data_IF_614014354379
#
_entry.id   IF_614014354379
#
_cell.length_a   1.000
_cell.length_b   1.000
_cell.length_c   1.000
_cell.angle_alpha   90.00
_cell.angle_beta   90.00
_cell.angle_gamma   90.00
#
_symmetry.space_group_name_H-M   'P 1'
#
loop_
_entity.id
_entity.type
_entity.pdbx_description
1 polymer ?
#
# COMPACT_ATOMS: atom_id res chain seq x y z
N UNK A 1 6.18 -44.59 -33.05
CA UNK A 1 6.55 -43.23 -31.91
C UNK A 1 5.42 -42.84 -31.32
N UNK A 2 5.56 -42.58 -30.11
CA UNK A 2 4.29 -42.21 -29.55
C UNK A 2 4.53 -40.67 -29.41
N UNK A 3 3.62 -39.49 -29.85
CA UNK A 3 3.86 -37.92 -29.76
C UNK A 3 2.92 -37.33 -28.73
N UNK A 4 3.64 -36.57 -27.76
CA UNK A 4 2.23 -36.14 -26.88
C UNK A 4 2.65 -34.56 -26.97
N UNK A 5 1.76 -33.54 -26.73
CA UNK A 5 1.42 -32.41 -26.97
C UNK A 5 0.71 -31.32 -25.75
N UNK A 6 2.18 -30.94 -25.12
CA UNK A 6 1.74 -30.04 -23.92
C UNK A 6 1.46 -28.63 -24.09
N UNK A 7 0.59 -28.03 -23.77
CA UNK A 7 0.20 -26.79 -24.30
C UNK A 7 0.30 -26.07 -22.49
N UNK A 8 1.16 -25.44 -21.90
CA UNK A 8 1.34 -24.49 -21.31
C UNK A 8 1.07 -23.23 -21.18
N UNK A 9 1.26 -22.38 -20.10
CA UNK A 9 0.60 -21.18 -20.13
C UNK A 9 1.38 -20.65 -19.75
N UNK A 10 2.22 -19.35 -20.16
CA UNK A 10 2.76 -18.49 -19.87
C UNK A 10 2.75 -16.98 -19.55
N UNK A 11 3.17 -16.63 -17.77
CA UNK A 11 2.56 -15.65 -16.99
C UNK A 11 4.21 -15.09 -16.84
N UNK A 12 3.82 -13.73 -17.58
CA UNK A 12 5.04 -12.78 -17.60
C UNK A 12 4.35 -11.42 -16.94
N UNK A 13 5.40 -11.12 -16.06
CA UNK A 13 5.10 -10.19 -14.88
C UNK A 13 6.01 -8.75 -16.35
N UNK A 14 4.49 -8.14 -16.45
CA UNK A 14 5.41 -6.95 -17.26
C UNK A 14 4.95 -5.62 -16.25
N UNK A 15 6.18 -4.80 -16.19
CA UNK A 15 6.90 -3.84 -15.35
C UNK A 15 6.23 -2.80 -16.30
N UNK A 16 5.07 -1.60 -16.37
CA UNK A 16 4.63 -0.93 -17.10
C UNK A 16 5.00 0.82 -16.07
N UNK A 17 5.89 1.42 -16.41
CA UNK A 17 6.41 2.73 -15.68
C UNK A 17 4.52 3.52 -15.87
N UNK A 18 4.58 4.16 -14.64
CA UNK A 18 3.53 5.14 -14.46
C UNK A 18 3.52 6.34 -15.35
N UNK A 19 4.88 6.76 -15.99
CA UNK A 19 4.77 8.02 -16.99
C UNK A 19 4.43 7.37 -18.05
N UNK A 20 4.41 6.02 -18.76
CA UNK A 20 3.67 5.49 -19.72
C UNK A 20 2.48 5.45 -20.09
N UNK A 21 1.38 5.23 -18.69
CA UNK A 21 0.59 5.16 -18.19
C UNK A 21 -0.39 6.31 -18.50
N UNK A 22 0.49 7.57 -18.00
CA UNK A 22 -0.06 9.00 -17.93
C UNK A 22 0.18 9.58 -19.46
N UNK A 23 0.90 9.24 -19.91
CA UNK A 23 0.70 9.23 -21.77
C UNK A 23 -0.68 8.97 -22.35
N UNK A 24 -0.44 7.89 -22.24
CA UNK A 24 -1.52 7.21 -22.98
C UNK A 24 -2.68 7.59 -22.38
N UNK A 25 -3.02 8.21 -21.23
CA UNK A 25 -4.04 8.66 -21.02
C UNK A 25 -4.41 9.94 -22.01
N UNK A 26 -3.21 10.84 -21.58
CA UNK A 26 -3.08 12.04 -22.39
C UNK A 26 -3.25 12.22 -23.99
N UNK A 27 -3.32 10.78 -24.46
CA UNK A 27 -3.64 10.26 -25.63
C UNK A 27 -5.36 10.27 -26.59
N UNK A 28 -5.76 9.79 -25.17
CA UNK A 28 -7.18 9.60 -25.50
C UNK A 28 -7.68 10.91 -25.68
N UNK A 29 -9.12 10.77 -26.57
CA UNK A 29 -10.06 11.89 -26.76
C UNK A 29 -10.46 12.18 -25.41
N UNK A 30 -11.53 13.23 -25.02
CA UNK A 30 -12.52 13.65 -24.29
C UNK A 30 -13.11 12.21 -23.96
N UNK A 31 -13.86 11.68 -24.89
CA UNK A 31 -14.93 10.92 -24.43
C UNK A 31 -14.52 9.79 -23.59
N UNK A 32 -13.38 9.44 -24.10
CA UNK A 32 -12.62 8.32 -23.68
C UNK A 32 -12.00 8.18 -22.49
N UNK A 33 -11.52 9.71 -21.93
CA UNK A 33 -10.70 10.14 -21.31
C UNK A 33 -11.94 10.10 -19.88
N UNK A 34 -13.43 10.76 -20.11
CA UNK A 34 -14.51 10.91 -18.88
C UNK A 34 -14.51 9.14 -18.73
N UNK A 35 -14.71 8.43 -19.60
CA UNK A 35 -14.99 7.15 -19.75
C UNK A 35 -14.00 6.59 -18.77
N UNK A 36 -12.70 6.40 -18.70
CA UNK A 36 -11.50 6.30 -18.20
C UNK A 36 -11.70 6.82 -16.68
N UNK A 37 -11.90 8.04 -16.65
CA UNK A 37 -12.31 8.47 -15.24
C UNK A 37 -13.10 8.22 -14.68
N UNK A 38 -14.38 7.68 -15.17
CA UNK A 38 -15.90 7.33 -14.72
C UNK A 38 -15.35 5.95 -13.89
N UNK A 39 -15.10 5.28 -14.55
CA UNK A 39 -14.23 3.88 -14.06
C UNK A 39 -13.19 3.67 -12.77
N UNK A 40 -12.20 4.54 -13.40
CA UNK A 40 -11.40 4.86 -12.07
C UNK A 40 -12.40 5.24 -10.46
N UNK A 41 -13.03 5.89 -10.87
CA UNK A 41 -13.81 7.07 -9.61
C UNK A 41 -14.40 5.31 -9.08
N UNK A 42 -15.32 4.81 -10.21
CA UNK A 42 -16.05 3.85 -9.47
C UNK A 42 -15.68 2.39 -8.89
N UNK A 43 -14.53 2.41 -9.08
CA UNK A 43 -13.16 1.28 -8.20
C UNK A 43 -13.26 2.06 -6.85
N UNK A 44 -13.98 1.85 -5.73
CA UNK A 44 -13.72 1.86 -4.40
C UNK A 44 -12.31 1.50 -4.25
N UNK A 45 -11.20 2.79 -4.01
CA UNK A 45 -10.06 3.08 -3.43
C UNK A 45 -10.11 1.94 -2.28
N UNK A 46 -10.49 1.13 -1.98
CA UNK A 46 -10.14 0.41 -0.18
C UNK A 46 -9.20 0.74 0.01
N UNK A 47 -9.04 2.32 0.49
CA UNK A 47 -7.96 2.55 1.75
C UNK A 47 -7.88 1.45 2.83
N UNK A 48 -6.81 0.83 3.00
CA UNK A 48 -6.96 0.50 3.75
C UNK A 48 -6.94 1.23 5.25
N UNK A 49 -8.42 1.25 6.06
CA UNK A 49 -8.28 1.89 7.22
C UNK A 49 -6.79 1.77 7.94
N UNK A 50 -6.42 3.30 8.25
CA UNK A 50 -4.62 2.72 8.99
C UNK A 50 -4.90 2.20 10.31
N UNK A 51 -4.62 1.46 10.36
CA UNK A 51 -4.54 0.05 11.43
C UNK A 51 -2.99 0.30 12.31
N UNK A 52 -2.99 1.31 13.46
CA UNK A 52 -2.36 1.58 14.65
C UNK A 52 -2.40 0.40 15.20
N UNK A 53 -0.58 0.15 15.64
CA UNK A 53 -0.70 -0.63 16.04
C UNK A 53 -0.80 -0.25 17.42
N UNK A 54 -0.54 -1.53 18.58
CA UNK A 54 -0.67 -1.22 19.96
C UNK A 54 0.34 -0.16 20.72
N UNK A 55 0.19 0.63 21.39
CA UNK A 55 1.03 1.62 22.07
C UNK A 55 1.92 0.07 22.97
N UNK A 56 1.65 -0.95 23.15
CA UNK A 56 2.89 -2.04 23.71
C UNK A 56 3.44 -2.51 22.52
N UNK A 57 3.02 -2.74 21.37
CA UNK A 57 3.86 -3.19 20.35
C UNK A 57 5.12 -2.13 19.54
N UNK A 58 4.35 -1.02 20.08
CA UNK A 58 5.54 0.54 19.68
C UNK A 58 6.51 0.67 20.86
N UNK A 59 6.17 0.07 21.75
CA UNK A 59 7.01 0.51 22.89
C UNK A 59 7.88 -0.47 23.03
N UNK A 60 7.95 -2.18 22.23
CA UNK A 60 8.41 -3.50 22.14
C UNK A 60 9.79 -2.71 21.16
N UNK A 61 9.07 -2.55 20.11
CA UNK A 61 10.11 -2.27 19.30
C UNK A 61 10.90 -1.69 18.95
N UNK A 62 10.92 -0.26 20.00
CA UNK A 62 11.91 0.84 20.33
C UNK A 62 12.36 0.15 21.27
N UNK A 63 12.49 -0.53 22.50
CA UNK A 63 13.15 -1.29 23.85
C UNK A 63 13.86 -2.40 22.87
N UNK A 64 13.71 -2.91 21.98
CA UNK A 64 14.44 -4.05 21.22
C UNK A 64 15.60 -3.71 20.90
N UNK A 65 15.51 -2.22 20.14
CA UNK A 65 16.59 -1.42 19.74
C UNK A 65 17.82 -1.45 20.67
N UNK A 66 17.64 -1.22 21.48
CA UNK A 66 18.21 -1.10 22.80
C UNK A 66 19.24 0.00 22.92
N UNK A 67 18.55 1.02 22.30
CA UNK A 67 19.11 2.78 21.60
C UNK A 67 18.98 3.55 22.72
N UNK A 68 17.68 3.31 23.24
CA UNK A 68 17.04 4.82 23.56
C UNK A 68 17.16 4.18 25.96
N UNK A 69 17.35 4.85 26.18
CA UNK A 69 17.07 5.52 27.94
C UNK A 69 15.58 5.15 28.14
N UNK A 70 15.37 4.66 29.35
CA UNK A 70 14.33 4.29 30.02
C UNK A 70 13.34 5.43 30.19
N UNK A 71 14.17 6.35 30.26
CA UNK A 71 12.61 8.12 30.71
C UNK A 71 12.42 7.99 29.21
N UNK A 72 13.27 7.89 28.12
CA UNK A 72 12.83 8.02 26.57
C UNK A 72 11.60 7.16 26.79
N UNK A 73 11.79 6.10 27.18
CA UNK A 73 10.59 5.15 26.26
C UNK A 73 9.14 5.52 27.47
N UNK A 74 9.31 6.05 28.55
CA UNK A 74 8.38 6.58 29.73
C UNK A 74 7.62 7.68 28.75
N UNK A 75 8.42 8.83 28.39
CA UNK A 75 7.91 10.12 27.89
C UNK A 75 6.73 9.32 26.27
N UNK A 76 7.58 8.46 26.16
CA UNK A 76 6.72 8.08 24.38
C UNK A 76 5.91 7.18 25.23
N UNK A 77 5.53 6.20 25.98
CA UNK A 77 4.05 5.91 26.42
C UNK A 77 3.08 6.83 27.00
N UNK A 78 3.69 7.78 27.45
CA UNK A 78 2.51 9.23 27.90
C UNK A 78 2.25 9.77 26.77
N UNK A 79 3.29 10.35 25.40
CA UNK A 79 2.66 11.11 24.38
C UNK A 79 1.98 10.00 23.37
N UNK A 80 2.09 8.81 23.37
CA UNK A 80 1.08 8.06 22.52
C UNK A 80 0.31 7.78 22.86
N UNK A 81 -0.05 7.46 24.47
CA UNK A 81 -1.86 7.70 25.24
C UNK A 81 -2.34 8.93 24.80
N UNK A 82 -1.89 10.32 25.24
CA UNK A 82 -2.29 11.38 24.68
C UNK A 82 -2.58 11.64 23.65
N UNK A 83 -1.74 11.19 22.54
CA UNK A 83 -1.94 11.35 20.99
C UNK A 83 -2.66 10.50 20.48
N UNK A 84 -3.48 9.81 21.36
CA UNK A 84 -4.49 8.66 20.79
C UNK A 84 -5.97 9.98 20.12
N UNK A 85 -6.55 10.16 18.82
CA UNK A 85 -7.62 10.58 18.26
C UNK A 85 -8.60 9.17 18.80
N UNK A 86 -8.80 8.27 19.03
CA UNK A 86 -9.55 7.02 19.15
C UNK A 86 -9.23 6.39 20.37
N UNK A 87 -10.39 6.74 21.52
CA UNK A 87 -10.46 5.73 22.45
C UNK A 87 -11.34 4.29 22.38
#
# INVERSE_FOLDING_TARGET
MPCITLKETITKKIEIPIESVIEMVESLNEEERMEVMRRLQTRNLSFKAFNKDSVDNILRDFAETNSYEEDFLADLEEGLKKSSPYK
#
